data_IF_154940028876
#
_entry.id   IF_154940028876
#
_cell.length_a   1.000
_cell.length_b   1.000
_cell.length_c   1.000
_cell.angle_alpha   90.00
_cell.angle_beta   90.00
_cell.angle_gamma   90.00
#
_symmetry.space_group_name_H-M   'P 1'
#
loop_
_entity.id
_entity.type
_entity.pdbx_description
1 polymer ?
#
# COMPACT_ATOMS: atom_id res chain seq x y z
N UNK A 1 -7.85 -11.69 -9.13
CA UNK A 1 -6.55 -11.48 -10.66
C UNK A 1 -5.33 -12.39 -9.55
N UNK A 2 -4.94 -13.51 -10.04
CA UNK A 2 -3.69 -14.00 -9.86
C UNK A 2 -2.54 -13.76 -10.73
N UNK A 3 -1.04 -13.26 -10.42
CA UNK A 3 -0.11 -12.82 -11.11
C UNK A 3 0.94 -13.62 -10.86
N UNK A 4 1.48 -14.37 -11.42
CA UNK A 4 2.98 -14.66 -11.05
C UNK A 4 4.21 -14.27 -12.16
N UNK A 5 5.50 -14.79 -12.02
CA UNK A 5 6.54 -14.92 -12.59
C UNK A 5 6.17 -15.29 -14.06
N UNK A 6 5.64 -16.54 -13.82
CA UNK A 6 4.98 -17.64 -14.76
C UNK A 6 4.05 -17.18 -16.08
N UNK A 7 3.59 -15.96 -15.47
CA UNK A 7 2.04 -15.32 -16.46
C UNK A 7 1.88 -14.06 -15.75
N UNK A 8 2.98 -13.07 -15.98
CA UNK A 8 2.99 -11.76 -15.53
C UNK A 8 1.89 -11.22 -16.30
N UNK A 9 1.71 -11.20 -17.96
CA UNK A 9 0.90 -10.21 -18.46
C UNK A 9 -0.36 -11.15 -18.49
N UNK A 10 -0.71 -12.15 -18.11
CA UNK A 10 -2.12 -13.18 -17.85
C UNK A 10 -2.47 -13.48 -16.82
N UNK A 11 -3.41 -12.45 -16.11
CA UNK A 11 -4.00 -13.12 -14.96
C UNK A 11 -4.80 -14.39 -14.99
N UNK A 12 -4.62 -15.45 -13.79
CA UNK A 12 -5.54 -16.40 -13.64
C UNK A 12 -6.88 -15.84 -13.00
N UNK A 13 -7.82 -15.80 -13.54
CA UNK A 13 -9.07 -15.98 -12.45
C UNK A 13 -8.56 -17.11 -11.25
N UNK A 14 -9.21 -16.20 -9.78
CA UNK A 14 -9.23 -16.96 -8.50
C UNK A 14 -9.75 -16.70 -7.60
N UNK A 15 -10.51 -17.79 -6.74
CA UNK A 15 -11.92 -17.21 -5.88
C UNK A 15 -11.45 -18.06 -4.52
N UNK A 16 -12.17 -18.07 -3.35
CA UNK A 16 -12.22 -18.88 -2.36
C UNK A 16 -12.44 -20.37 -2.43
N UNK A 17 -13.21 -20.59 -3.51
CA UNK A 17 -12.67 -22.36 -3.85
C UNK A 17 -11.78 -22.60 -4.85
N UNK A 18 -11.22 -21.58 -5.65
CA UNK A 18 -10.33 -22.09 -6.33
C UNK A 18 -8.61 -21.05 -6.68
N UNK A 19 -8.26 -21.49 -5.38
CA UNK A 19 -6.49 -21.10 -5.66
C UNK A 19 -5.51 -20.48 -7.05
N UNK A 20 -6.00 -21.18 -7.75
CA UNK A 20 -5.37 -21.71 -9.22
C UNK A 20 -3.72 -22.01 -8.75
N UNK A 21 -3.05 -21.53 -9.63
CA UNK A 21 -1.65 -21.74 -9.28
C UNK A 21 -0.85 -20.88 -8.13
N UNK A 22 -1.51 -20.71 -7.37
CA UNK A 22 -1.16 -19.80 -6.27
C UNK A 22 -0.63 -20.38 -5.94
N UNK A 23 0.93 -20.15 -5.12
CA UNK A 23 2.09 -20.76 -4.30
C UNK A 23 2.05 -20.19 -2.70
N UNK A 24 0.96 -21.09 -1.81
CA UNK A 24 0.91 -20.37 -0.09
C UNK A 24 2.05 -20.05 0.32
N UNK A 25 3.35 -21.19 0.09
CA UNK A 25 4.65 -21.09 0.85
C UNK A 25 5.53 -19.65 0.54
N UNK A 26 4.76 -18.89 -0.70
CA UNK A 26 5.01 -17.39 -0.98
C UNK A 26 4.31 -16.42 -0.85
N UNK A 27 5.35 -15.14 -0.08
CA UNK A 27 4.84 -13.86 -0.19
C UNK A 27 3.87 -13.94 -1.24
N UNK A 28 2.48 -13.11 -0.92
CA UNK A 28 1.39 -12.68 -1.39
C UNK A 28 1.01 -11.39 -1.11
N UNK A 29 1.41 -10.70 -2.41
CA UNK A 29 0.62 -9.35 -2.43
C UNK A 29 -0.05 -9.02 -2.59
N UNK A 30 -1.10 -8.60 -2.20
CA UNK A 30 -2.33 -8.42 -2.61
C UNK A 30 -2.74 -6.63 -3.51
N UNK A 31 -3.04 -6.32 -4.45
CA UNK A 31 -3.21 -5.24 -5.10
C UNK A 31 -4.72 -4.44 -4.93
N UNK A 32 -5.26 -3.60 -3.93
CA UNK A 32 -6.43 -2.96 -4.32
C UNK A 32 -6.96 -1.87 -4.36
N UNK A 33 -7.57 -1.29 -5.72
CA UNK A 33 -7.46 -0.26 -6.41
C UNK A 33 -9.08 0.45 -5.53
N UNK A 34 -9.21 1.53 -5.83
CA UNK A 34 -9.90 2.69 -5.21
C UNK A 34 -10.97 3.19 -6.23
N UNK A 35 -12.19 4.02 -5.61
CA UNK A 35 -13.17 4.90 -6.18
C UNK A 35 -13.16 4.32 -7.89
N UNK A 36 -13.73 4.68 -8.80
CA UNK A 36 -13.86 3.84 -10.32
C UNK A 36 -14.98 4.80 -10.99
N UNK A 37 -15.51 5.92 -11.02
CA UNK A 37 -16.61 6.27 -11.34
C UNK A 37 -17.03 5.79 -13.01
N UNK A 38 -16.07 5.73 -13.66
CA UNK A 38 -16.33 5.14 -15.26
C UNK A 38 -15.74 4.13 -15.24
N UNK A 39 -15.68 3.18 -14.07
CA UNK A 39 -15.13 1.80 -13.89
C UNK A 39 -13.97 1.05 -14.89
N UNK A 40 -13.56 2.07 -15.62
CA UNK A 40 -12.38 2.23 -16.24
C UNK A 40 -11.27 1.16 -15.57
N UNK A 41 -10.18 0.11 -15.91
CA UNK A 41 -9.32 0.27 -14.71
C UNK A 41 -8.35 0.71 -14.60
N UNK A 42 -7.38 1.14 -13.33
CA UNK A 42 -6.58 1.79 -12.95
C UNK A 42 -5.17 1.35 -14.46
N UNK A 43 -4.89 2.61 -14.75
CA UNK A 43 -3.36 2.49 -15.70
C UNK A 43 -2.13 2.03 -15.27
N UNK A 44 -1.99 2.21 -13.71
CA UNK A 44 -0.59 2.06 -13.24
C UNK A 44 -0.86 0.40 -13.08
N UNK A 45 -1.87 -0.58 -12.83
CA UNK A 45 -2.23 -1.74 -12.74
C UNK A 45 -0.82 -2.47 -13.05
N UNK A 46 -0.68 -2.74 -14.31
CA UNK A 46 0.30 -3.40 -15.11
C UNK A 46 1.40 -3.01 -15.07
N UNK A 47 2.40 -1.92 -14.76
CA UNK A 47 3.36 -1.32 -14.29
C UNK A 47 3.54 -1.56 -12.75
N UNK A 48 2.42 -1.85 -11.84
CA UNK A 48 2.56 -1.88 -10.57
C UNK A 48 2.62 -4.01 -10.67
N UNK A 49 2.09 -4.56 -11.13
CA UNK A 49 2.34 -6.11 -11.46
C UNK A 49 3.53 -6.56 -11.77
N UNK A 50 4.02 -5.85 -12.53
CA UNK A 50 5.38 -6.15 -12.99
C UNK A 50 6.36 -5.81 -12.43
N UNK A 51 6.38 -4.61 -11.64
CA UNK A 51 7.10 -4.23 -10.73
C UNK A 51 7.20 -5.04 -9.63
N UNK A 52 6.50 -5.66 -9.48
CA UNK A 52 6.59 -6.30 -7.96
C UNK A 52 7.29 -8.02 -8.34
N UNK A 53 6.69 -8.18 -9.65
CA UNK A 53 7.07 -9.04 -9.78
C UNK A 53 8.43 -9.67 -10.40
N UNK A 54 9.01 -8.29 -11.12
CA UNK A 54 11.07 -8.15 -11.25
C UNK A 54 11.72 -8.15 -9.98
N UNK A 55 10.83 -7.71 -8.60
CA UNK A 55 11.72 -7.99 -7.29
C UNK A 55 12.34 -9.41 -7.10
N UNK A 56 10.85 -10.18 -6.89
CA UNK A 56 11.00 -11.49 -6.07
C UNK A 56 10.00 -12.14 -6.41
N UNK A 57 9.64 -13.53 -6.60
CA UNK A 57 9.53 -14.87 -6.68
C UNK A 57 7.88 -14.75 -5.67
N UNK A 58 7.18 -14.35 -6.17
CA UNK A 58 5.89 -14.14 -5.39
C UNK A 58 4.78 -14.26 -6.23
N UNK A 59 3.35 -14.43 -5.03
CA UNK A 59 1.78 -14.12 -5.66
C UNK A 59 1.49 -12.87 -5.91
N UNK A 60 1.03 -12.25 -6.93
CA UNK A 60 0.48 -10.83 -6.97
C UNK A 60 -1.11 -11.07 -7.36
N UNK A 61 -1.84 -10.63 -6.42
CA UNK A 61 -3.18 -11.02 -6.18
C UNK A 61 -3.63 -9.33 -6.17
N UNK A 62 -4.11 -9.17 -7.56
CA UNK A 62 -5.13 -7.77 -8.30
C UNK A 62 -6.52 -8.32 -8.09
N UNK A 63 -7.30 -7.29 -6.12
CA UNK A 63 -8.64 -6.92 -6.53
C UNK A 63 -9.48 -6.50 -7.22
N UNK A 64 -9.95 -7.06 -7.77
CA UNK A 64 -11.22 -6.26 -8.78
C UNK A 64 -12.48 -6.18 -7.98
N UNK A 65 -12.66 -5.16 -7.81
CA UNK A 65 -13.71 -4.79 -7.10
C UNK A 65 -14.60 -3.94 -7.96
N UNK A 66 -14.66 -3.67 -9.33
CA UNK A 66 -15.01 -2.73 -9.97
C UNK A 66 -16.18 -2.76 -10.29
N UNK A 67 -17.16 -4.01 -9.96
CA UNK A 67 -18.64 -3.81 -9.85
C UNK A 67 -18.91 -2.84 -8.24
N UNK A 68 -18.37 -3.13 -7.27
CA UNK A 68 -18.50 -2.38 -6.39
C UNK A 68 -18.02 -0.51 -6.14
N UNK A 69 -17.09 -0.45 -7.12
CA UNK A 69 -16.17 0.57 -7.02
C UNK A 69 -16.94 1.81 -7.52
N UNK A 70 -18.01 1.12 -8.99
CA UNK A 70 -18.39 1.87 -10.24
C UNK A 70 -19.55 2.57 -10.22
N UNK A 71 -19.43 3.65 -9.33
CA UNK A 71 -20.27 4.47 -9.36
C UNK A 71 -20.25 5.92 -9.33
N UNK A 72 -20.99 6.58 -9.59
CA UNK A 72 -20.86 8.46 -9.20
C UNK A 72 -21.28 9.09 -7.80
N UNK A 73 -21.73 8.18 -7.19
CA UNK A 73 -21.92 7.99 -6.01
C UNK A 73 -21.00 7.63 -4.94
N UNK A 74 -19.85 8.69 -4.52
CA UNK A 74 -18.68 8.13 -3.53
C UNK A 74 -19.28 7.12 -2.32
N UNK A 75 -20.37 7.70 -1.29
CA UNK A 75 -20.59 7.29 -0.46
C UNK A 75 -21.36 5.34 -0.54
N UNK A 76 -21.89 5.40 -1.69
CA UNK A 76 -21.74 3.98 -2.49
C UNK A 76 -20.87 2.91 -2.39
N UNK A 77 -19.93 3.67 -3.04
CA UNK A 77 -18.53 2.85 -3.11
C UNK A 77 -17.48 2.69 -1.52
N UNK A 78 -17.81 3.77 -1.12
CA UNK A 78 -17.12 3.96 0.48
C UNK A 78 -17.67 2.43 1.33
N UNK A 79 -19.27 2.50 1.43
CA UNK A 79 -20.06 1.47 2.02
C UNK A 79 -19.69 -0.29 1.36
N UNK A 80 -19.22 -0.19 0.17
CA UNK A 80 -18.51 -1.72 -0.01
C UNK A 80 -17.47 -1.82 0.38
N UNK A 81 -16.42 -1.16 0.90
CA UNK A 81 -15.20 -1.41 0.80
C UNK A 81 -15.20 -2.48 2.16
N UNK A 82 -15.95 -2.52 2.95
CA UNK A 82 -16.18 -3.77 4.46
C UNK A 82 -16.72 -5.09 3.91
N UNK A 83 -17.25 -4.61 2.68
CA UNK A 83 -18.10 -6.48 2.31
C UNK A 83 -16.63 -6.79 1.17
N UNK A 84 -15.77 -5.92 0.43
CA UNK A 84 -14.54 -6.39 -0.29
C UNK A 84 -13.83 -6.92 0.85
N UNK A 85 -13.80 -6.59 2.06
CA UNK A 85 -12.29 -6.47 3.37
C UNK A 85 -12.99 -8.24 3.95
N UNK A 86 -14.02 -8.21 3.73
CA UNK A 86 -15.26 -9.86 4.34
C UNK A 86 -14.64 -10.53 3.25
N UNK A 87 -15.36 -10.34 1.70
CA UNK A 87 -14.27 -11.54 1.04
C UNK A 87 -12.98 -12.18 0.58
N UNK A 88 -12.51 -10.87 1.19
CA UNK A 88 -11.02 -10.88 1.70
C UNK A 88 -10.54 -11.72 2.28
N UNK A 89 -10.96 -11.60 3.64
CA UNK A 89 -10.63 -12.44 5.02
C UNK A 89 -11.42 -13.81 4.40
N UNK A 90 -12.31 -14.72 3.68
CA UNK A 90 -12.52 -15.49 3.48
C UNK A 90 -11.52 -15.91 2.60
N UNK A 91 -11.18 -15.21 1.30
CA UNK A 91 -10.05 -16.00 0.73
C UNK A 91 -8.19 -16.42 1.15
N UNK A 92 -8.34 -15.59 1.89
CA UNK A 92 -6.98 -15.23 3.09
C UNK A 92 -6.91 -16.43 3.78
N UNK A 93 -7.87 -16.64 4.62
CA UNK A 93 -8.68 -18.09 5.48
C UNK A 93 -8.26 -19.58 4.66
N UNK A 94 -9.28 -19.81 3.71
CA UNK A 94 -8.67 -20.58 2.76
C UNK A 94 -6.98 -20.81 2.17
N UNK A 95 -6.32 -19.68 1.94
CA UNK A 95 -4.95 -19.37 2.21
C UNK A 95 -4.14 -20.06 2.95
N UNK A 96 -4.02 -19.65 4.29
CA UNK A 96 -3.85 -20.30 5.63
C UNK A 96 -4.34 -21.82 6.19
N UNK A 97 -5.60 -21.89 5.65
CA UNK A 97 -6.11 -23.87 5.67
C UNK A 97 -5.32 -24.40 4.69
N UNK A 98 -4.56 -23.74 3.41
CA UNK A 98 -3.44 -24.88 2.97
C UNK A 98 -2.01 -24.16 3.36
N UNK A 99 -1.70 -23.36 4.68
CA UNK A 99 -0.16 -23.42 4.87
C UNK A 99 0.35 -22.01 4.53
N UNK A 100 -0.11 -21.13 4.46
CA UNK A 100 0.14 -19.61 4.23
C UNK A 100 0.57 -19.36 5.23
N UNK A 101 1.33 -18.21 5.80
CA UNK A 101 1.11 -17.79 6.83
C UNK A 101 1.34 -16.21 6.84
N UNK A 102 0.27 -15.81 7.59
CA UNK A 102 0.10 -14.01 7.75
C UNK A 102 0.86 -13.14 7.51
N UNK A 103 1.93 -13.51 8.15
CA UNK A 103 3.44 -12.83 7.98
C UNK A 103 3.72 -12.71 6.54
N UNK A 104 3.34 -13.61 5.62
CA UNK A 104 3.93 -13.23 4.21
C UNK A 104 2.67 -13.10 3.64
N UNK A 105 1.76 -12.07 4.01
CA UNK A 105 0.51 -11.49 3.53
C UNK A 105 0.92 -10.10 3.33
N UNK A 106 1.15 -9.48 2.13
CA UNK A 106 1.27 -8.03 2.40
C UNK A 106 0.20 -7.31 1.15
N UNK A 107 -0.56 -6.58 1.98
CA UNK A 107 -1.46 -5.67 1.12
C UNK A 107 -0.92 -4.17 0.74
N UNK A 108 -1.52 -3.92 -0.62
CA UNK A 108 -1.09 -2.99 -0.78
C UNK A 108 -2.38 -1.90 -1.32
N UNK A 109 -2.61 -1.17 -0.80
CA UNK A 109 -4.31 -0.30 -0.89
C UNK A 109 -3.89 0.65 -1.29
N UNK A 110 -4.87 1.37 -3.02
CA UNK A 110 -5.49 2.83 -3.33
C UNK A 110 -5.98 3.57 -3.11
N UNK A 111 -6.45 4.17 -2.43
CA UNK A 111 -7.70 5.29 -1.88
C UNK A 111 -8.20 4.61 -1.05
N UNK A 112 -9.45 4.76 -1.83
CA UNK A 112 -10.35 3.20 -0.83
C UNK A 112 -10.06 2.10 -0.06
N UNK A 113 -8.97 1.33 -1.66
CA UNK A 113 -8.46 0.04 -1.38
C UNK A 113 -7.31 0.24 0.25
N UNK A 114 -7.14 1.51 0.23
CA UNK A 114 -6.33 1.41 1.21
C UNK A 114 -6.96 1.23 2.35
N UNK A 115 -8.22 1.32 2.96
CA UNK A 115 -9.33 1.11 4.02
C UNK A 115 -9.61 -0.42 3.73
N UNK A 116 -9.86 -0.85 2.91
CA UNK A 116 -10.23 -2.21 2.12
C UNK A 116 -9.04 -2.53 3.12
N UNK A 117 -7.84 -2.87 2.86
CA UNK A 117 -6.50 -3.00 3.41
C UNK A 117 -6.73 -3.21 5.15
N UNK A 118 -6.90 -1.91 5.70
CA UNK A 118 -7.17 -1.87 7.41
C UNK A 118 -8.07 -2.59 7.64
N UNK A 119 -9.09 -2.85 7.32
CA UNK A 119 -10.67 -3.79 7.43
C UNK A 119 -10.08 -4.75 7.31
N UNK A 120 -9.54 -5.91 6.29
CA UNK A 120 -8.98 -7.23 6.37
C UNK A 120 -8.06 -7.14 7.88
N UNK A 121 -6.65 -6.63 8.08
CA UNK A 121 -5.89 -6.03 9.02
C UNK A 121 -6.88 -6.47 10.55
N UNK A 122 -7.41 -5.52 10.35
CA UNK A 122 -8.65 -5.61 11.81
C UNK A 122 -9.20 -7.08 12.14
N UNK A 123 -9.46 -7.84 11.31
CA UNK A 123 -10.18 -9.02 11.24
C UNK A 123 -9.42 -9.74 11.55
N UNK A 124 -7.86 -9.66 11.36
CA UNK A 124 -6.79 -10.49 11.47
C UNK A 124 -6.05 -10.40 13.27
N UNK A 125 -6.63 -8.97 13.78
CA UNK A 125 -6.45 -8.28 14.85
C UNK A 125 -4.47 -7.95 14.84
N UNK A 126 -4.54 -7.52 13.47
CA UNK A 126 -3.02 -6.69 13.24
C UNK A 126 -2.25 -7.29 12.85
N UNK A 127 -2.19 -8.97 12.80
CA UNK A 127 -1.04 -10.27 12.46
C UNK A 127 -0.49 -10.15 10.92
N UNK A 128 -1.46 -9.00 10.07
CA UNK A 128 -0.79 -9.17 8.28
C UNK A 128 0.56 -9.01 8.76
N UNK A 129 1.30 -9.39 7.85
CA UNK A 129 2.81 -8.86 7.40
C UNK A 129 3.13 -7.76 7.71
N UNK A 130 2.25 -7.66 6.60
CA UNK A 130 2.34 -5.82 5.92
C UNK A 130 1.14 -5.08 5.51
N UNK A 131 1.21 -3.78 5.72
CA UNK A 131 -0.25 -2.76 5.11
C UNK A 131 0.69 -1.73 4.31
N UNK A 132 0.72 -1.56 3.24
CA UNK A 132 1.04 0.50 2.51
C UNK A 132 -0.39 0.81 2.18
N UNK A 133 -0.28 1.88 2.47
CA UNK A 133 -1.81 3.01 2.03
C UNK A 133 -1.39 4.08 1.00
N UNK A 134 -1.57 3.84 -0.13
CA UNK A 134 -1.07 4.80 -1.00
C UNK A 134 -2.37 5.81 -1.33
N UNK A 135 -1.66 7.09 -0.60
CA UNK A 135 -2.89 8.12 -0.60
C UNK A 135 -4.37 7.99 -0.12
N UNK A 136 -4.18 7.27 1.21
CA UNK A 136 -5.73 6.50 1.85
C UNK A 136 -6.51 7.80 1.84
N UNK A 137 -8.04 7.27 1.22
CA UNK A 137 -8.84 8.23 0.89
C UNK A 137 -9.32 8.98 1.93
N UNK A 138 -9.63 10.51 2.43
CA UNK A 138 -9.72 11.23 3.02
C UNK A 138 -11.58 11.49 3.51
N UNK A 139 -11.98 11.46 2.45
CA UNK A 139 -13.61 11.91 2.45
C UNK A 139 -14.42 10.71 3.39
N UNK A 140 -14.96 10.88 4.53
CA UNK A 140 -15.61 10.12 5.18
C UNK A 140 -14.71 8.84 6.44
N UNK A 141 -13.30 8.87 5.89
CA UNK A 141 -12.65 8.39 6.68
C UNK A 141 -12.25 9.33 8.10
N UNK A 142 -11.53 10.31 7.69
CA UNK A 142 -10.92 11.42 8.40
C UNK A 142 -11.60 11.80 9.36
N UNK A 143 -10.53 11.88 10.77
CA UNK A 143 -11.12 11.98 11.97
C UNK A 143 -12.30 10.82 12.44
N UNK A 144 -12.17 9.57 11.75
CA UNK A 144 -13.06 8.82 12.36
C UNK A 144 -12.00 7.74 12.83
N UNK A 145 -12.56 6.92 14.28
CA UNK A 145 -11.50 6.44 14.77
C UNK A 145 -11.14 5.08 14.31
N UNK A 146 -10.56 4.26 14.83
CA UNK A 146 -9.38 3.22 14.04
C UNK A 146 -10.62 2.19 13.72
N UNK A 147 -11.39 1.28 14.05
CA UNK A 147 -12.07 0.47 13.41
C UNK A 147 -12.89 0.75 12.00
N UNK A 148 -12.86 2.65 11.78
CA UNK A 148 -13.56 2.78 10.60
C UNK A 148 -12.84 2.90 9.72
N UNK A 149 -10.95 3.28 9.53
CA UNK A 149 -10.55 3.40 8.64
C UNK A 149 -9.15 2.49 8.78
N UNK A 150 -8.15 3.01 7.65
CA UNK A 150 -6.73 2.14 7.81
C UNK A 150 -6.05 3.08 9.17
N UNK A 151 -5.59 2.00 9.87
CA UNK A 151 -4.50 2.46 10.88
C UNK A 151 -3.65 1.76 11.35
N UNK A 152 -2.39 2.17 11.79
CA UNK A 152 -0.92 1.56 12.51
C UNK A 152 -1.20 -0.16 13.39
N UNK A 153 -2.37 -0.03 13.56
CA UNK A 153 -2.67 -1.27 14.76
C UNK A 153 -3.09 -2.33 13.61
N UNK A 154 -3.53 -2.07 12.18
CA UNK A 154 -4.48 -3.17 11.38
C UNK A 154 -2.76 -4.05 10.99
N UNK A 155 -1.51 -3.78 10.97
CA UNK A 155 -0.85 -4.71 10.54
C UNK A 155 0.93 -4.59 11.48
N UNK A 156 1.37 -5.35 11.01
CA UNK A 156 2.79 -5.55 12.04
C UNK A 156 3.39 -4.46 11.39
N UNK A 157 3.23 -3.92 10.13
CA UNK A 157 3.88 -3.21 9.14
C UNK A 157 3.05 -2.20 8.79
N UNK A 158 2.96 -0.76 9.00
CA UNK A 158 1.51 -0.21 8.21
C UNK A 158 2.72 1.24 7.68
N UNK A 159 2.94 1.13 6.54
CA UNK A 159 3.67 2.12 5.39
C UNK A 159 2.89 3.01 4.88
N UNK A 160 2.60 4.59 4.97
CA UNK A 160 1.62 5.19 4.03
C UNK A 160 2.04 6.55 3.60
N UNK A 161 1.81 6.66 2.21
CA UNK A 161 2.48 7.61 0.70
C UNK A 161 1.71 8.57 0.70
N UNK A 162 1.27 9.63 1.46
CA UNK A 162 0.76 10.81 1.12
C UNK A 162 0.96 12.00 -0.15
N UNK A 163 -0.10 11.80 -0.66
CA UNK A 163 0.42 12.77 -2.34
C UNK A 163 -0.81 13.45 -2.57
N UNK A 164 -1.64 13.56 -2.12
CA UNK A 164 -2.91 14.54 -1.93
C UNK A 164 -3.98 14.89 -1.07
N UNK A 165 -2.69 15.49 0.24
CA UNK A 165 -3.47 16.25 1.30
C UNK A 165 -4.23 17.09 1.18
N UNK A 166 -4.15 17.57 0.66
CA UNK A 166 -5.07 19.47 0.11
C UNK A 166 -6.43 19.27 -0.69
N UNK A 167 -6.30 17.97 -1.67
CA UNK A 167 -7.62 17.60 -2.17
C UNK A 167 -7.84 18.78 -3.25
N UNK A 168 -7.00 19.78 -3.96
CA UNK A 168 -7.53 20.49 -4.47
C UNK A 168 -7.29 20.94 -5.90
N UNK A 169 -7.37 21.22 -6.95
CA UNK A 169 -7.34 21.68 -8.17
C UNK A 169 -6.99 19.97 -9.57
N UNK A 170 -5.90 19.18 -9.26
CA UNK A 170 -5.24 18.42 -9.43
C UNK A 170 -6.01 17.06 -8.78
N UNK A 171 -6.89 16.43 -8.12
CA UNK A 171 -6.94 15.60 -7.64
C UNK A 171 -7.23 14.33 -8.27
N UNK A 172 -6.87 13.93 -9.55
CA UNK A 172 -6.58 12.62 -10.03
C UNK A 172 -5.45 12.71 -10.36
N UNK A 173 -3.95 13.35 -10.48
CA UNK A 173 -2.91 13.43 -10.46
C UNK A 173 -2.26 13.43 -9.45
N UNK A 174 -2.46 14.20 -8.38
CA UNK A 174 -2.10 14.11 -6.71
C UNK A 174 -1.97 12.79 -6.45
N UNK A 175 -3.19 12.16 -6.44
CA UNK A 175 -3.76 11.22 -5.95
C UNK A 175 -3.20 9.95 -6.39
N UNK A 176 -2.70 9.89 -8.12
CA UNK A 176 -2.21 8.72 -8.48
C UNK A 176 -0.55 8.84 -8.41
N UNK A 177 -0.10 10.22 -7.51
CA UNK A 177 1.31 10.26 -7.33
C UNK A 177 1.65 9.38 -6.06
N UNK A 178 0.59 9.28 -5.71
CA UNK A 178 1.48 7.51 -4.20
C UNK A 178 1.97 6.91 -5.09
N UNK A 179 1.10 6.46 -5.86
CA UNK A 179 1.34 4.90 -6.63
C UNK A 179 2.67 5.00 -7.67
N UNK A 180 2.91 6.12 -8.25
CA UNK A 180 4.13 6.38 -9.31
C UNK A 180 5.62 6.57 -8.24
N UNK A 181 4.95 7.31 -7.27
CA UNK A 181 6.29 6.82 -6.11
C UNK A 181 6.47 5.80 -5.81
N UNK A 182 5.65 4.97 -5.49
CA UNK A 182 5.91 3.55 -5.09
C UNK A 182 6.41 2.66 -6.14
N UNK A 183 5.85 3.00 -7.49
CA UNK A 183 6.57 2.40 -8.40
C UNK A 183 7.89 2.72 -8.30
N UNK A 184 8.29 3.62 -8.49
CA UNK A 184 10.04 4.20 -8.73
C UNK A 184 10.59 3.35 -7.64
N UNK A 185 10.12 3.12 -6.13
CA UNK A 185 11.00 2.42 -5.58
C UNK A 185 11.40 0.82 -5.34
N UNK A 186 10.66 0.69 -6.95
CA UNK A 186 10.89 -0.89 -7.03
C UNK A 186 12.11 -1.03 -7.95
N UNK A 187 12.23 0.04 -8.99
CA UNK A 187 13.58 0.06 -9.71
C UNK A 187 15.08 0.85 -9.02
N UNK A 188 15.89 -0.19 -9.60
CA UNK A 188 17.01 0.01 -8.19
C UNK A 188 17.82 1.38 -8.49
N UNK A 189 17.42 1.81 -9.62
CA UNK A 189 18.37 3.11 -10.22
C UNK A 189 18.16 4.53 -9.41
N UNK A 190 16.85 4.45 -8.96
CA UNK A 190 15.96 5.44 -7.78
C UNK A 190 15.51 5.27 -6.22
N UNK A 191 16.50 5.72 -5.42
CA UNK A 191 16.20 5.87 -3.88
C UNK A 191 15.86 7.56 -3.70
N UNK A 192 14.84 6.78 -2.75
CA UNK A 192 13.78 8.19 -2.18
C UNK A 192 13.81 8.19 -0.64
N UNK A 193 15.11 8.30 -0.33
CA UNK A 193 15.32 8.87 1.14
C UNK A 193 14.47 10.04 1.68
N UNK A 194 13.58 9.07 3.03
CA UNK A 194 12.69 9.71 4.09
C UNK A 194 13.60 10.47 5.19
N UNK A 195 12.97 11.68 5.66
CA UNK A 195 13.41 12.31 7.09
C UNK A 195 12.71 12.55 7.86
N UNK A 196 12.92 11.46 8.97
CA UNK A 196 12.08 11.88 10.21
C UNK A 196 12.21 12.84 10.81
N UNK A 197 10.70 13.66 10.68
CA UNK A 197 10.45 15.06 11.67
C UNK A 197 9.38 15.49 12.13
N UNK A 198 8.98 16.00 12.92
CA UNK A 198 7.84 16.53 13.63
C UNK A 198 6.78 17.21 12.77
N UNK A 199 7.25 18.08 11.67
CA UNK A 199 6.75 18.35 10.48
C UNK A 199 7.04 19.28 9.70
N UNK A 200 6.50 19.33 8.31
CA UNK A 200 6.53 19.60 7.20
C UNK A 200 7.28 20.99 7.04
N UNK A 201 6.93 21.89 7.95
CA UNK A 201 7.91 23.52 8.57
C UNK A 201 9.13 22.97 8.86
N UNK A 202 9.15 21.87 9.50
CA UNK A 202 10.81 22.07 9.93
C UNK A 202 11.76 21.23 9.03
N UNK A 203 10.71 20.36 8.68
CA UNK A 203 11.69 19.82 7.24
C UNK A 203 12.30 21.16 6.40
N UNK A 204 11.33 21.80 5.37
CA UNK A 204 11.52 22.69 5.00
C UNK A 204 12.43 23.64 5.67
N UNK A 205 12.66 23.99 6.99
CA UNK A 205 13.78 24.62 7.64
C UNK A 205 15.11 24.02 7.88
N UNK A 206 15.29 23.03 7.24
CA UNK A 206 16.49 22.46 7.31
C UNK A 206 16.38 21.88 8.98
N UNK A 207 15.81 21.69 9.54
CA UNK A 207 15.71 21.02 11.00
C UNK A 207 15.89 19.62 11.50
N UNK A 208 15.77 18.75 10.01
CA UNK A 208 15.90 16.85 9.90
C UNK A 208 16.63 16.77 8.87
N UNK A 209 18.03 16.87 9.12
CA UNK A 209 18.73 16.47 7.80
C UNK A 209 19.63 15.19 8.18
N UNK A 210 18.97 14.15 9.11
CA UNK A 210 19.65 12.91 9.43
C UNK A 210 18.16 11.93 10.27
N UNK A 211 18.37 10.91 10.47
CA UNK A 211 17.25 9.84 10.35
C UNK A 211 17.50 9.57 12.05
N UNK A 212 17.99 10.25 13.23
CA UNK A 212 18.40 10.23 14.40
C UNK A 212 18.66 9.11 14.41
N UNK A 213 19.49 7.94 13.87
CA UNK A 213 20.16 6.54 13.70
C UNK A 213 21.61 6.73 14.02
N UNK A 214 22.51 5.59 14.60
CA UNK A 214 23.51 5.28 14.37
C UNK A 214 24.05 5.64 12.57
N UNK A 215 25.37 5.67 12.58
CA UNK A 215 25.82 5.89 11.43
C UNK A 215 26.06 4.50 10.67
N UNK A 216 25.75 3.47 11.45
CA UNK A 216 25.54 2.14 11.06
C UNK A 216 24.18 2.14 10.09
N UNK A 217 23.06 2.47 10.36
CA UNK A 217 21.61 2.34 9.72
C UNK A 217 21.17 3.27 8.66
N UNK A 218 20.61 3.00 7.85
CA UNK A 218 20.27 3.84 6.85
C UNK A 218 18.85 4.71 6.69
N UNK A 219 18.55 5.76 6.64
CA UNK A 219 17.33 6.53 6.75
C UNK A 219 16.09 5.67 5.85
N UNK A 220 15.36 5.87 6.36
CA UNK A 220 14.14 5.14 6.10
C UNK A 220 13.91 5.15 4.56
N UNK A 221 13.61 4.49 3.43
CA UNK A 221 13.16 4.54 2.23
C UNK A 221 11.62 4.53 2.02
N UNK A 222 11.44 5.47 1.16
CA UNK A 222 9.94 5.55 0.34
C UNK A 222 10.01 4.10 -0.32
N UNK A 223 8.25 3.27 0.12
CA UNK A 223 8.05 2.47 -0.72
C UNK A 223 8.24 1.18 -0.61
N UNK A 224 8.92 0.10 -1.57
CA UNK A 224 8.61 -1.13 -1.43
C UNK A 224 9.83 -1.32 -0.73
N UNK A 225 10.60 -0.81 -0.12
CA UNK A 225 11.61 -1.33 0.84
C UNK A 225 11.89 -0.46 2.08
N UNK A 226 10.53 0.26 2.91
CA UNK A 226 10.40 0.71 3.76
C UNK A 226 10.26 0.51 4.93
N UNK A 227 9.56 -1.06 4.93
CA UNK A 227 10.07 -2.72 5.85
C UNK A 227 11.16 -2.43 6.61
N UNK A 228 12.30 -2.76 5.77
CA UNK A 228 13.51 -2.64 6.68
C UNK A 228 13.90 -1.57 7.71
N UNK A 229 13.23 -0.37 7.75
CA UNK A 229 13.21 0.58 9.23
C UNK A 229 11.88 -0.07 10.54
N UNK A 230 11.42 -0.99 9.99
CA UNK A 230 10.39 -1.77 10.90
C UNK A 230 10.63 -2.37 12.42
N UNK A 231 12.17 -2.73 12.25
CA UNK A 231 12.44 -2.96 13.64
C UNK A 231 13.20 -1.85 14.60
N UNK A 232 13.39 -0.49 13.63
CA UNK A 232 13.83 0.89 14.34
C UNK A 232 12.36 1.43 14.88
N UNK A 233 11.51 0.98 14.32
CA UNK A 233 10.40 1.85 15.00
C UNK A 233 9.95 1.48 15.82
N UNK A 234 10.01 0.19 16.32
CA UNK A 234 9.19 -1.11 17.38
C UNK A 234 9.88 -0.22 18.56
N UNK A 235 10.75 0.40 18.55
CA UNK A 235 11.82 0.37 19.53
C UNK A 235 11.45 1.82 20.00
N UNK A 236 10.68 2.76 19.28
CA UNK A 236 9.49 3.99 19.93
C UNK A 236 8.76 4.16 20.44
N UNK A 237 8.61 5.27 21.03
CA UNK A 237 7.12 5.45 21.86
C UNK A 237 6.90 6.88 21.16
N UNK A 238 5.53 6.82 20.97
CA UNK A 238 5.21 5.73 19.91
C UNK A 238 5.53 5.07 18.48
N UNK A 239 5.52 3.66 18.50
CA UNK A 239 6.02 2.87 17.72
C UNK A 239 5.33 3.54 15.88
N UNK A 240 5.82 5.05 15.76
CA UNK A 240 5.00 5.67 14.61
C UNK A 240 6.34 6.86 14.56
N UNK A 241 6.48 7.13 13.27
CA UNK A 241 7.00 8.43 13.00
C UNK A 241 6.30 8.90 11.71
N UNK A 242 6.74 10.44 11.45
CA UNK A 242 6.47 11.01 10.42
C UNK A 242 8.09 11.35 9.71
N UNK A 243 7.48 11.29 8.49
CA UNK A 243 9.24 11.56 7.67
C UNK A 243 8.64 12.15 6.20
N UNK A 244 9.45 12.95 6.19
CA UNK A 244 9.23 13.88 4.82
C UNK A 244 10.66 13.81 4.05
N UNK A 245 9.97 13.61 2.65
CA UNK A 245 10.77 13.93 1.43
C UNK A 245 10.56 14.77 0.38
N UNK A 246 11.29 15.32 -0.32
CA UNK A 246 11.45 15.98 -2.05
C UNK A 246 11.16 15.06 -3.02
N UNK A 247 11.05 15.31 -4.16
CA UNK A 247 10.49 14.16 -5.42
C UNK A 247 10.79 15.63 -6.54
N UNK A 248 11.38 14.67 -7.96
CA UNK A 248 11.35 15.38 -8.70
C UNK A 248 10.12 15.38 -9.61
N UNK A 249 10.32 16.47 -10.54
CA UNK A 249 8.64 16.60 -11.10
C UNK A 249 8.17 15.24 -12.17
N UNK A 250 9.30 14.83 -12.52
CA UNK A 250 9.29 13.73 -13.33
C UNK A 250 9.80 12.65 -13.14
N UNK A 251 10.04 11.15 -14.02
CA UNK A 251 10.54 9.83 -13.48
C UNK A 251 11.96 10.06 -13.84
N UNK A 252 13.04 9.30 -12.80
CA UNK A 252 12.33 8.70 -11.63
C UNK A 252 11.69 8.92 -10.15
N UNK A 253 11.50 10.00 -10.12
CA UNK A 253 11.08 11.17 -9.46
C UNK A 253 12.18 11.43 -8.33
N UNK A 254 13.16 10.77 -7.71
CA UNK A 254 14.40 10.89 -6.85
C UNK A 254 14.68 12.20 -7.66
N UNK A 255 15.18 12.59 -6.65
CA UNK A 255 16.57 13.77 -6.93
C UNK A 255 17.93 13.32 -7.15
N UNK A 256 19.31 13.87 -8.26
CA UNK A 256 19.70 13.75 -8.37
C UNK A 256 20.34 14.71 -7.69
N UNK A 257 21.55 14.51 -6.85
CA UNK A 257 22.42 15.55 -6.27
C UNK A 257 23.49 15.48 -6.93
#
# INVERSE_FOLDING_TARGET
MLYTRRNPTCAQAINSTVLGNLNVTKKTIFTVHGFRPTGSPPVWMEDLVEGLLSVDDMNVVVVDWNQGATTVIYNHASRKTRKVAIVLKEFIDQMLAEGASLDDIYMIGVSLGAHVAGFVGKMYNGQLGRITGLDPAGPLFNGRPPEDRLDPSDAQFVDVIHSDIDGMQYFKCDHQRSVYLYLSSLRENCTITAYPCDSYRDYRNGKCVNCGISQTESCPLLGYYADNWKDYLRERDPPMTKAFFDTAEEKPFCSEW
#
